data_IF_982211702876
#
_entry.id   IF_982211702876
#
_cell.length_a   1.000
_cell.length_b   1.000
_cell.length_c   1.000
_cell.angle_alpha   90.00
_cell.angle_beta   90.00
_cell.angle_gamma   90.00
#
_symmetry.space_group_name_H-M   'P 1'
#
loop_
_entity.id
_entity.type
_entity.pdbx_description
1 polymer ?
#
# COMPACT_ATOMS: atom_id res chain seq x y z
N UNK A 1 2.43 71.94 11.11
CA UNK A 1 1.77 71.50 10.45
C UNK A 1 2.11 72.10 8.60
N UNK A 2 3.25 71.10 8.57
CA UNK A 2 4.09 71.53 7.09
C UNK A 2 3.42 70.78 6.02
N UNK A 3 3.31 71.44 4.51
CA UNK A 3 2.72 71.17 3.50
C UNK A 3 4.22 70.73 2.78
N UNK A 4 2.99 69.69 1.30
CA UNK A 4 2.59 69.55 0.02
C UNK A 4 4.79 69.49 -0.11
N UNK A 5 5.58 68.26 -0.77
CA UNK A 5 5.63 68.16 -2.21
C UNK A 5 5.69 66.88 -2.80
N UNK A 6 4.99 67.87 -4.07
CA UNK A 6 4.85 66.99 -5.14
C UNK A 6 5.90 66.16 -5.96
N UNK A 7 6.16 65.03 -6.61
CA UNK A 7 6.89 64.19 -7.47
C UNK A 7 6.28 63.76 -8.46
N UNK A 8 6.79 64.50 -9.18
CA UNK A 8 6.71 63.93 -10.63
C UNK A 8 6.95 62.78 -11.69
N UNK A 9 6.16 61.33 -12.13
CA UNK A 9 6.18 60.65 -11.98
C UNK A 9 6.83 60.60 -13.45
N UNK A 10 8.10 60.02 -13.53
CA UNK A 10 8.73 60.04 -14.96
C UNK A 10 8.20 58.36 -15.35
N UNK A 11 7.75 57.96 -16.63
CA UNK A 11 7.72 56.71 -17.12
C UNK A 11 8.54 56.38 -18.22
N UNK A 12 9.20 55.11 -18.11
CA UNK A 12 10.06 54.77 -19.11
C UNK A 12 9.52 53.38 -19.68
N UNK A 13 9.13 53.09 -20.63
CA UNK A 13 8.80 51.96 -21.65
C UNK A 13 9.32 50.75 -21.16
N UNK A 14 9.40 49.62 -20.40
CA UNK A 14 10.05 48.19 -20.95
C UNK A 14 9.22 47.75 -21.69
N UNK A 15 9.95 47.45 -23.11
CA UNK A 15 9.50 46.96 -24.46
C UNK A 15 9.41 45.07 -23.27
N UNK A 16 8.12 44.75 -23.79
CA UNK A 16 7.58 42.88 -24.13
C UNK A 16 8.28 42.72 -24.84
N UNK A 17 8.94 41.73 -24.88
CA UNK A 17 9.07 40.76 -25.99
C UNK A 17 8.05 40.01 -25.76
N UNK A 18 7.04 39.72 -27.24
CA UNK A 18 6.23 38.27 -27.10
C UNK A 18 6.90 36.96 -27.61
N UNK A 19 7.06 36.33 -26.66
CA UNK A 19 7.59 34.58 -27.17
C UNK A 19 6.21 33.71 -27.18
N UNK A 20 6.19 33.45 -28.13
CA UNK A 20 5.46 31.87 -28.49
C UNK A 20 5.25 30.80 -27.71
N UNK A 21 4.03 30.84 -27.57
CA UNK A 21 3.67 29.37 -27.11
C UNK A 21 4.47 28.07 -27.97
N UNK A 22 5.13 27.82 -27.64
CA UNK A 22 6.20 26.67 -27.89
C UNK A 22 5.14 25.37 -26.69
N UNK A 23 4.22 24.59 -27.59
CA UNK A 23 3.73 23.45 -26.72
C UNK A 23 5.12 22.09 -26.62
N UNK A 24 5.53 22.00 -25.72
CA UNK A 24 6.43 21.53 -25.60
C UNK A 24 5.93 20.27 -25.04
N UNK A 25 5.67 18.88 -25.69
CA UNK A 25 4.75 17.74 -24.88
C UNK A 25 6.51 16.99 -24.35
N UNK A 26 6.44 17.47 -23.10
CA UNK A 26 7.45 16.61 -22.25
C UNK A 26 6.25 15.20 -22.47
N UNK A 27 7.65 14.16 -23.17
CA UNK A 27 7.23 13.06 -23.19
C UNK A 27 7.40 12.35 -21.56
N UNK A 28 6.31 11.39 -20.85
CA UNK A 28 5.96 10.70 -19.69
C UNK A 28 6.96 9.90 -19.59
N UNK A 29 8.06 9.82 -18.25
CA UNK A 29 9.34 9.23 -18.40
C UNK A 29 8.80 7.40 -18.00
N UNK A 30 9.74 6.67 -19.39
CA UNK A 30 9.51 5.75 -18.79
C UNK A 30 8.97 4.72 -17.88
N UNK A 31 7.91 4.20 -18.03
CA UNK A 31 7.44 3.33 -17.64
C UNK A 31 8.01 1.94 -17.15
N UNK A 32 8.33 1.83 -16.12
CA UNK A 32 8.82 0.74 -15.81
C UNK A 32 8.35 -0.71 -16.10
N UNK A 33 9.25 -1.18 -17.43
CA UNK A 33 9.47 -2.16 -18.18
C UNK A 33 8.45 -3.29 -17.78
N UNK A 34 7.60 -3.95 -17.62
CA UNK A 34 7.36 -5.43 -17.03
C UNK A 34 8.17 -5.96 -17.05
N UNK A 35 9.43 -6.59 -15.88
CA UNK A 35 10.41 -7.66 -16.25
C UNK A 35 9.85 -8.64 -17.18
N UNK A 36 10.08 -9.59 -18.21
CA UNK A 36 9.89 -10.50 -18.48
C UNK A 36 9.87 -11.21 -17.68
N UNK A 37 10.15 -11.37 -15.67
CA UNK A 37 10.45 -13.11 -15.33
C UNK A 37 9.39 -13.33 -15.12
N UNK A 38 8.82 -14.31 -15.34
CA UNK A 38 7.77 -15.25 -15.23
C UNK A 38 8.34 -15.38 -13.45
N UNK A 39 7.45 -14.63 -12.52
CA UNK A 39 7.56 -14.95 -11.58
C UNK A 39 6.38 -16.33 -11.40
N UNK A 40 7.22 -17.70 -11.12
CA UNK A 40 6.29 -18.78 -11.07
C UNK A 40 5.95 -18.57 -9.27
N UNK A 41 4.08 -18.14 -9.11
CA UNK A 41 3.78 -18.09 -8.21
C UNK A 41 3.62 -19.43 -7.69
N UNK A 42 4.74 -20.49 -7.45
CA UNK A 42 4.43 -21.89 -6.89
C UNK A 42 3.30 -21.88 -6.10
N UNK A 43 2.22 -22.52 -6.16
CA UNK A 43 1.55 -23.30 -5.85
C UNK A 43 1.76 -23.54 -4.04
N UNK A 44 1.67 -22.81 -3.01
CA UNK A 44 2.34 -22.94 -1.68
C UNK A 44 2.39 -24.68 -1.33
N UNK A 45 3.04 -24.53 -0.38
CA UNK A 45 3.86 -25.95 -0.07
C UNK A 45 2.19 -26.17 1.05
N UNK A 46 1.18 -27.58 0.94
CA UNK A 46 0.37 -28.27 1.81
C UNK A 46 1.44 -28.30 2.85
N UNK A 47 1.57 -28.04 4.44
CA UNK A 47 1.86 -29.39 5.76
C UNK A 47 1.57 -30.28 5.75
N UNK A 48 3.15 -31.24 5.79
CA UNK A 48 2.85 -32.73 5.93
C UNK A 48 2.29 -33.31 6.53
N UNK A 49 2.59 -32.77 7.91
CA UNK A 49 2.00 -33.23 8.99
C UNK A 49 0.38 -33.59 9.51
N UNK A 50 -0.34 -33.58 8.54
CA UNK A 50 -1.69 -34.07 8.69
C UNK A 50 -2.84 -33.57 9.45
N UNK A 51 -2.42 -32.23 10.08
CA UNK A 51 -2.95 -31.75 11.30
C UNK A 51 -3.68 -30.33 10.19
N UNK A 52 -3.24 -30.05 9.57
CA UNK A 52 -3.89 -28.97 8.56
C UNK A 52 -5.14 -29.63 7.74
N UNK A 53 -6.42 -29.08 8.26
CA UNK A 53 -7.71 -28.54 7.63
C UNK A 53 -7.86 -27.33 6.76
N UNK A 54 -8.04 -27.28 5.56
CA UNK A 54 -7.73 -26.45 4.99
C UNK A 54 -8.67 -25.22 5.32
N UNK A 55 -8.84 -23.74 5.14
CA UNK A 55 -10.18 -23.40 5.39
C UNK A 55 -10.19 -23.14 3.60
N UNK A 56 -11.64 -22.98 3.78
CA UNK A 56 -12.24 -22.30 2.59
C UNK A 56 -13.11 -21.07 2.81
N UNK A 57 -12.54 -19.82 2.29
CA UNK A 57 -13.49 -18.84 2.14
C UNK A 57 -14.02 -18.90 1.05
N UNK A 58 -15.42 -18.27 1.30
CA UNK A 58 -16.14 -18.51 0.32
C UNK A 58 -16.56 -16.99 -0.46
N UNK A 59 -16.35 -17.10 -1.92
CA UNK A 59 -16.35 -15.51 -2.72
C UNK A 59 -14.88 -14.69 -2.00
N UNK A 60 -13.77 -15.48 -1.91
CA UNK A 60 -12.71 -14.95 -1.58
C UNK A 60 -11.66 -15.85 -2.22
N UNK A 61 -10.53 -15.26 -2.04
CA UNK A 61 -8.88 -16.17 -2.58
C UNK A 61 -7.67 -16.09 -1.69
N UNK A 62 -7.06 -17.16 -1.51
CA UNK A 62 -6.25 -17.35 -0.30
C UNK A 62 -5.06 -16.46 -1.01
N UNK A 63 -4.31 -15.59 -0.58
CA UNK A 63 -2.94 -14.80 -0.16
C UNK A 63 -1.82 -15.58 -0.49
N UNK A 64 -1.32 -16.12 -1.80
CA UNK A 64 -0.13 -17.07 -2.02
C UNK A 64 1.05 -16.13 -1.01
N UNK A 65 2.01 -17.48 -0.41
CA UNK A 65 3.28 -17.29 0.19
C UNK A 65 4.35 -18.06 -0.36
N UNK A 66 5.55 -17.88 0.64
CA UNK A 66 6.55 -18.55 -0.05
C UNK A 66 7.29 -19.03 1.23
N UNK A 67 7.80 -20.22 1.37
CA UNK A 67 8.69 -20.59 2.23
C UNK A 67 10.30 -20.48 2.16
N UNK A 68 10.58 -19.30 3.38
CA UNK A 68 11.72 -18.29 3.42
C UNK A 68 12.65 -19.08 4.30
N UNK A 69 13.12 -19.97 4.40
CA UNK A 69 14.42 -20.96 5.89
C UNK A 69 13.30 -20.46 7.09
N UNK A 70 12.23 -21.53 6.70
CA UNK A 70 11.20 -21.90 7.69
C UNK A 70 10.43 -20.41 8.70
N UNK A 71 10.01 -19.36 7.29
CA UNK A 71 9.02 -18.57 7.62
C UNK A 71 8.19 -18.36 6.52
N UNK A 72 6.85 -19.02 6.52
CA UNK A 72 6.12 -18.60 5.50
C UNK A 72 6.04 -16.97 5.20
N UNK A 73 5.85 -16.48 4.36
CA UNK A 73 6.36 -14.95 3.74
C UNK A 73 5.14 -14.69 3.10
N UNK A 74 4.38 -13.54 2.73
CA UNK A 74 3.05 -12.91 2.67
C UNK A 74 3.64 -11.69 2.34
N UNK A 75 3.06 -11.50 0.85
CA UNK A 75 3.15 -10.00 0.36
C UNK A 75 1.68 -9.33 0.11
N UNK A 76 1.30 -8.54 1.18
CA UNK A 76 -0.42 -7.65 1.36
C UNK A 76 0.13 -6.36 0.97
N UNK A 77 -0.89 -5.96 0.08
CA UNK A 77 -0.41 -4.19 -0.63
C UNK A 77 -2.10 -3.46 0.20
N UNK A 78 -2.11 -2.57 1.00
CA UNK A 78 -3.11 -1.96 1.28
C UNK A 78 -3.13 -0.68 -0.16
N UNK A 79 -4.34 -0.72 -0.74
CA UNK A 79 -4.33 0.08 -2.01
C UNK A 79 -5.91 0.49 -2.62
N UNK A 80 -6.14 1.88 -2.75
CA UNK A 80 -7.71 2.29 -3.28
C UNK A 80 -7.94 1.43 -4.59
N UNK A 81 -9.35 0.99 -3.97
CA UNK A 81 -10.34 0.39 -5.32
C UNK A 81 -11.75 0.53 -5.47
N UNK A 82 -12.01 0.69 -6.45
CA UNK A 82 -13.60 0.38 -6.48
C UNK A 82 -14.22 -0.75 -6.53
N UNK A 83 -15.29 -0.92 -5.30
CA UNK A 83 -16.04 -1.55 -5.10
C UNK A 83 -17.58 -1.29 -5.42
N UNK A 84 -18.22 -2.83 -5.94
CA UNK A 84 -19.65 -2.69 -6.07
C UNK A 84 -20.35 -3.79 -4.89
N UNK A 85 -20.92 -2.93 -3.88
CA UNK A 85 -21.35 -4.03 -3.16
C UNK A 85 -23.11 -4.67 -3.43
N UNK A 86 -23.53 -3.90 -4.40
CA UNK A 86 -24.66 -4.25 -5.30
C UNK A 86 -24.86 -3.49 -6.39
N UNK A 87 -25.64 -4.16 -7.62
CA UNK A 87 -25.98 -3.16 -8.44
C UNK A 87 -26.39 -1.67 -8.54
N UNK A 88 -25.58 -1.14 -9.21
CA UNK A 88 -25.02 0.54 -9.46
C UNK A 88 -24.83 0.79 -7.86
N UNK A 89 -24.26 0.22 -6.69
CA UNK A 89 -23.64 0.67 -5.45
C UNK A 89 -22.73 0.65 -5.19
N UNK A 90 -21.73 1.16 -6.01
CA UNK A 90 -20.54 1.27 -5.99
C UNK A 90 -20.01 2.38 -4.94
N UNK A 91 -18.71 2.22 -4.34
CA UNK A 91 -17.68 3.11 -3.82
C UNK A 91 -15.97 3.15 -3.62
N UNK A 92 -15.46 3.94 -3.59
CA UNK A 92 -14.57 3.78 -3.32
C UNK A 92 -13.72 3.14 -1.94
N UNK A 93 -12.94 2.65 -1.84
CA UNK A 93 -12.78 1.67 -0.79
C UNK A 93 -11.07 1.90 -0.86
N UNK A 94 -10.26 1.62 0.37
CA UNK A 94 -9.28 0.89 0.92
C UNK A 94 -9.33 -0.90 1.05
N UNK A 95 -8.72 -1.25 -0.04
CA UNK A 95 -8.93 -2.59 -0.10
C UNK A 95 -7.68 -3.34 0.52
N UNK A 96 -6.95 -4.59 0.36
CA UNK A 96 -5.67 -5.25 0.10
C UNK A 96 -6.04 -6.20 -1.27
N UNK A 97 -4.71 -6.27 -2.04
CA UNK A 97 -4.24 -7.21 -2.99
C UNK A 97 -5.67 -6.61 -4.13
N UNK A 98 -6.11 -5.54 -4.66
CA UNK A 98 -7.18 -5.25 -5.28
C UNK A 98 -8.68 -5.60 -4.95
N UNK A 99 -8.91 -6.17 -3.38
CA UNK A 99 -10.25 -6.44 -3.28
C UNK A 99 -10.29 -5.73 -2.00
N UNK A 100 -11.93 -5.82 -1.46
CA UNK A 100 -12.54 -5.64 0.05
C UNK A 100 -13.94 -6.71 -0.58
N UNK A 101 -13.53 -7.65 0.56
CA UNK A 101 -12.90 -8.08 1.26
C UNK A 101 -11.44 -8.27 0.74
N UNK A 102 -10.30 -8.22 1.90
CA UNK A 102 -8.93 -8.34 1.08
C UNK A 102 -8.83 -9.93 0.85
N UNK A 103 -7.53 -10.95 0.50
CA UNK A 103 -7.47 -11.86 0.50
C UNK A 103 -7.57 -12.62 1.99
N UNK A 104 -7.46 -13.85 1.71
CA UNK A 104 -7.57 -14.97 3.31
C UNK A 104 -5.74 -14.90 3.12
N UNK A 105 -5.33 -14.82 4.43
CA UNK A 105 -4.28 -14.98 4.82
C UNK A 105 -4.44 -16.55 5.55
N UNK A 106 -3.36 -17.73 5.49
CA UNK A 106 -3.98 -19.30 5.83
C UNK A 106 -2.45 -19.49 6.58
N UNK A 107 -2.62 -19.63 7.77
CA UNK A 107 -1.48 -20.55 8.43
C UNK A 107 -1.96 -21.01 9.87
N UNK A 108 -1.04 -22.07 10.60
CA UNK A 108 -1.50 -23.29 11.33
C UNK A 108 -0.77 -22.62 12.47
N UNK A 109 -0.99 -22.67 13.71
CA UNK A 109 -0.75 -22.46 15.17
C UNK A 109 0.85 -23.05 14.93
N UNK A 110 1.60 -21.74 15.37
CA UNK A 110 3.36 -22.65 15.91
C UNK A 110 3.70 -22.15 14.30
N UNK A 111 3.20 -21.94 13.04
CA UNK A 111 3.75 -21.39 12.23
C UNK A 111 5.03 -20.15 12.58
N UNK A 112 5.69 -19.74 11.91
CA UNK A 112 6.12 -18.35 11.94
C UNK A 112 5.85 -17.88 10.28
N UNK A 113 5.48 -16.79 10.64
CA UNK A 113 4.88 -16.01 9.86
C UNK A 113 5.61 -14.48 9.56
N UNK A 114 6.27 -14.40 8.03
CA UNK A 114 6.31 -12.99 7.93
C UNK A 114 5.18 -12.00 6.64
N UNK A 115 5.06 -10.86 7.01
CA UNK A 115 3.79 -10.27 5.88
C UNK A 115 4.55 -9.27 5.54
N UNK A 116 4.83 -8.64 4.56
CA UNK A 116 5.12 -7.58 3.77
C UNK A 116 4.23 -6.96 3.91
N UNK A 117 3.78 -5.56 4.33
CA UNK A 117 2.59 -4.92 3.90
C UNK A 117 3.45 -3.50 3.20
N UNK A 118 2.86 -3.40 1.94
CA UNK A 118 3.14 -2.37 1.28
C UNK A 118 2.04 -1.23 1.01
N UNK A 119 2.49 -0.35 1.58
CA UNK A 119 0.69 0.91 1.59
C UNK A 119 1.06 1.74 0.60
N UNK A 120 -0.12 1.81 -0.53
CA UNK A 120 -0.11 1.96 -2.51
C UNK A 120 -1.28 3.32 -1.75
N UNK A 121 -1.73 3.30 -0.83
CA UNK A 121 -2.67 4.28 -0.02
C UNK A 121 -1.87 5.61 -0.09
N UNK A 122 -2.46 6.93 -0.57
CA UNK A 122 -2.45 8.18 -0.24
C UNK A 122 -1.98 8.73 1.28
N UNK A 123 -2.24 8.11 2.26
CA UNK A 123 -2.44 8.44 3.70
C UNK A 123 -1.78 7.22 4.41
N UNK A 124 -0.91 7.90 5.68
CA UNK A 124 -0.59 6.84 6.34
C UNK A 124 -1.61 5.59 7.11
N UNK A 125 -0.81 4.00 7.01
CA UNK A 125 -1.49 3.45 7.58
C UNK A 125 -1.28 2.57 8.33
N UNK A 126 -1.80 1.10 9.15
CA UNK A 126 -1.24 0.24 10.03
C UNK A 126 -1.77 -0.81 9.77
N UNK A 127 -1.65 -2.39 10.08
CA UNK A 127 -2.44 -3.33 10.02
C UNK A 127 -2.65 -4.00 11.88
N UNK A 128 -3.54 -4.22 12.36
CA UNK A 128 -4.09 -4.26 13.86
C UNK A 128 -4.24 -5.75 13.17
N UNK A 129 -3.48 -6.82 14.34
CA UNK A 129 -3.59 -8.52 13.81
C UNK A 129 -5.14 -8.94 14.92
N UNK A 130 -6.12 -8.36 14.69
CA UNK A 130 -6.97 -8.48 15.82
C UNK A 130 -7.22 -10.46 16.00
N UNK A 131 -6.84 -10.35 17.32
CA UNK A 131 -7.32 -12.05 17.85
C UNK A 131 -5.52 -12.65 17.99
N UNK A 132 -4.95 -11.95 18.01
CA UNK A 132 -3.63 -13.02 18.18
C UNK A 132 -2.77 -12.56 18.89
N UNK A 133 -2.20 -13.27 19.73
CA UNK A 133 -1.13 -12.89 20.57
C UNK A 133 0.44 -12.40 20.51
N UNK A 134 0.42 -11.18 20.16
CA UNK A 134 1.79 -10.74 19.17
C UNK A 134 2.80 -10.07 20.30
N UNK A 135 3.83 -10.17 19.69
CA UNK A 135 5.39 -9.11 20.26
C UNK A 135 4.36 -7.38 20.35
N UNK A 136 5.25 -7.04 21.43
CA UNK A 136 4.66 -5.41 20.95
C UNK A 136 4.33 -4.72 20.08
N UNK A 137 5.75 -4.82 19.41
CA UNK A 137 6.31 -4.20 18.13
C UNK A 137 5.43 -4.76 16.56
N UNK A 138 4.59 -6.22 16.99
CA UNK A 138 4.06 -6.43 15.66
C UNK A 138 2.88 -6.81 15.71
N UNK A 139 1.81 -5.76 16.79
CA UNK A 139 0.33 -5.86 17.04
C UNK A 139 -0.64 -4.37 16.00
N UNK A 140 0.61 -3.56 15.45
CA UNK A 140 0.20 -2.79 14.17
C UNK A 140 -0.65 -1.67 14.98
N UNK A 141 -1.13 -1.08 16.07
CA UNK A 141 -1.08 0.22 16.82
C UNK A 141 -0.39 1.51 16.63
N UNK A 142 -0.49 1.81 15.23
CA UNK A 142 0.07 2.86 15.20
C UNK A 142 -0.17 4.08 15.77
N UNK A 143 1.46 4.51 15.90
CA UNK A 143 1.90 6.16 16.90
C UNK A 143 1.56 5.27 18.71
N UNK A 144 1.47 3.94 19.06
CA UNK A 144 1.53 3.80 19.94
C UNK A 144 3.00 2.54 20.04
N UNK A 145 2.67 1.13 19.56
CA UNK A 145 3.87 0.29 19.43
C UNK A 145 4.45 0.01 17.75
N UNK A 146 4.02 0.97 16.92
CA UNK A 146 4.89 1.26 15.98
C UNK A 146 4.58 2.55 15.00
N UNK A 147 5.57 2.57 14.42
CA UNK A 147 5.04 4.05 13.41
C UNK A 147 4.31 3.59 12.55
N UNK A 148 3.71 4.29 12.07
CA UNK A 148 2.60 4.32 10.71
C UNK A 148 3.49 3.93 9.51
N UNK A 149 3.05 3.12 8.96
CA UNK A 149 3.34 2.82 7.38
C UNK A 149 3.09 4.11 6.35
N UNK A 150 4.12 4.71 5.73
CA UNK A 150 3.89 5.98 5.38
C UNK A 150 3.27 5.64 3.55
N UNK A 151 3.02 6.29 2.72
CA UNK A 151 2.69 6.05 1.70
C UNK A 151 3.87 5.80 0.39
N UNK A 152 4.16 4.50 -0.31
CA UNK A 152 4.88 3.59 -0.48
C UNK A 152 5.93 3.12 0.30
N UNK A 153 5.25 3.08 1.72
CA UNK A 153 6.85 2.37 2.38
C UNK A 153 6.27 0.49 2.37
N UNK A 154 6.84 -0.29 2.78
CA UNK A 154 6.74 -1.73 3.41
C UNK A 154 6.87 -1.59 4.74
N UNK A 155 6.34 -2.61 5.47
CA UNK A 155 6.85 -2.66 6.49
C UNK A 155 6.43 -4.36 6.82
N UNK A 156 7.82 -5.17 7.40
CA UNK A 156 7.67 -6.22 8.05
C UNK A 156 7.11 -6.75 9.28
N UNK A 157 5.96 -7.72 9.36
CA UNK A 157 5.20 -7.92 10.47
C UNK A 157 5.96 -9.13 10.61
N UNK A 158 6.64 -10.08 11.77
CA UNK A 158 7.02 -11.36 11.68
C UNK A 158 7.01 -11.96 13.42
N UNK A 159 6.23 -12.81 13.27
CA UNK A 159 6.23 -13.72 14.59
C UNK A 159 5.66 -14.82 14.34
N UNK A 160 5.65 -15.67 15.65
CA UNK A 160 5.02 -16.90 15.64
C UNK A 160 3.35 -17.17 15.86
N UNK A 161 2.59 -17.91 15.14
CA UNK A 161 1.61 -17.77 15.65
C UNK A 161 1.24 -18.21 16.48
N UNK A 162 0.21 -17.61 17.48
CA UNK A 162 -0.23 -18.15 18.51
C UNK A 162 -1.38 -17.40 19.17
N UNK A 163 -2.19 -18.36 20.03
CA UNK A 163 -3.48 -17.62 20.18
C UNK A 163 -4.17 -18.21 21.74
#
# INVERSE_FOLDING_TARGET
>A
MGAGATAIAQALPIFRPAFAQGHVHASPPPQPTPSSGTRKVSAPAVPRDGRYVPVRTLNGWTLPWTMNNGVKEFHLVAEEIVHEFAPGSKATCWGYNGSTPGPTIEAVEGDRVRLFVTNHLKEPTTIHWHGFILPNGMDGVGGLNQPHIQPGETYAYEFTLVQ
#
